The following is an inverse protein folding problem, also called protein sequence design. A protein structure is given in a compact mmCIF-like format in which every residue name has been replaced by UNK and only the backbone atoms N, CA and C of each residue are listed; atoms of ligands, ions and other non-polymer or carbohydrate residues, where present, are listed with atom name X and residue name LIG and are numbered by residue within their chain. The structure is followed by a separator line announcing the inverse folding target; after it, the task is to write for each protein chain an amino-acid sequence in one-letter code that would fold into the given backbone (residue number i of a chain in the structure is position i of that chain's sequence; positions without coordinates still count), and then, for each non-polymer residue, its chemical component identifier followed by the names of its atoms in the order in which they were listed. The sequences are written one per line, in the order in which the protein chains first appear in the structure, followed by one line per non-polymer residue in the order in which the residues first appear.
data_IF_862244858830
#
_entry.id   IF_862244858830
#
_cell.length_a   1.000
_cell.length_b   1.000
_cell.length_c   1.000
_cell.angle_alpha   90.00
_cell.angle_beta   90.00
_cell.angle_gamma   90.00
#
_symmetry.space_group_name_H-M   'P 1'
#
loop_
_entity.id
_entity.type
_entity.pdbx_description
1 polymer ?
#
# COMPACT_ATOMS: atom_id res chain seq x y z
N UNK A 1 1.08 6.45 -4.09
CA UNK A 1 -0.22 4.89 -4.24
C UNK A 1 -1.32 5.48 -2.87
N UNK A 2 -1.89 6.76 -3.04
CA UNK A 2 -2.75 6.80 -2.45
C UNK A 2 -2.75 6.72 -1.09
N UNK A 3 -3.93 7.41 -0.08
CA UNK A 3 -4.05 7.19 1.27
C UNK A 3 -4.06 6.45 2.29
N UNK A 4 -4.83 5.53 1.03
CA UNK A 4 -5.57 4.29 1.88
C UNK A 4 -4.49 2.86 2.01
N UNK A 5 -4.22 2.23 2.55
CA UNK A 5 -3.40 0.83 2.94
C UNK A 5 -3.73 -0.12 1.19
N UNK A 6 -2.91 -0.85 0.42
CA UNK A 6 -3.10 -1.60 -0.74
C UNK A 6 -4.11 -2.71 -0.36
N UNK A 7 -3.73 -2.94 1.23
CA UNK A 7 -4.75 -4.41 1.86
C UNK A 7 -6.35 -3.81 1.30
N UNK A 8 -6.43 -2.78 2.02
CA UNK A 8 -7.78 -2.29 1.88
C UNK A 8 -8.78 -1.96 -0.42
N UNK A 9 -7.48 -1.41 -0.19
CA UNK A 9 -7.59 -0.95 -1.99
C UNK A 9 -7.88 -2.64 -2.78
N UNK A 10 -6.90 -3.68 -2.29
CA UNK A 10 -7.53 -5.03 -3.50
C UNK A 10 -7.57 -5.88 -2.12
N UNK A 11 -8.56 -5.95 -1.65
CA UNK A 11 -9.06 -7.33 -0.58
C UNK A 11 -8.66 -8.49 -1.30
N UNK A 12 -9.18 -8.76 -2.55
CA UNK A 12 -9.35 -10.37 -3.02
C UNK A 12 -8.09 -10.69 -3.46
N UNK A 13 -7.12 -9.86 -3.39
CA UNK A 13 -5.25 -10.05 -4.00
C UNK A 13 -4.80 -10.32 -2.66
N UNK A 14 -4.94 -9.40 -1.52
CA UNK A 14 -4.68 -9.73 -0.25
C UNK A 14 -4.64 -10.72 0.56
N UNK A 15 -5.93 -11.17 0.34
CA UNK A 15 -6.27 -12.39 1.24
C UNK A 15 -5.51 -13.48 0.63
N UNK A 16 -4.82 -13.77 -0.71
CA UNK A 16 -4.14 -14.85 -1.50
C UNK A 16 -2.85 -14.48 -1.74
N UNK A 17 -2.28 -13.23 -1.11
CA UNK A 17 -0.92 -13.36 -0.65
C UNK A 17 0.00 -14.05 0.11
N UNK A 18 0.96 -14.49 -0.29
CA UNK A 18 2.03 -15.22 0.84
C UNK A 18 2.62 -15.34 1.59
N UNK A 19 3.11 -14.10 1.17
CA UNK A 19 3.53 -13.23 1.96
C UNK A 19 3.10 -11.56 2.03
N UNK A 20 2.31 -11.40 3.42
CA UNK A 20 1.44 -10.05 3.63
C UNK A 20 2.93 -8.70 4.46
N UNK A 21 3.61 -9.20 4.91
CA UNK A 21 4.97 -8.23 5.13
C UNK A 21 5.61 -7.95 4.67
N UNK A 22 5.46 -7.74 3.28
CA UNK A 22 6.50 -7.23 2.15
C UNK A 22 6.26 -5.86 1.86
N UNK A 23 7.82 -5.17 2.02
CA UNK A 23 7.72 -3.71 1.74
C UNK A 23 7.44 -3.23 0.31
N UNK A 24 7.13 -2.45 -0.14
CA UNK A 24 7.14 -1.58 -2.03
C UNK A 24 8.64 -1.72 -2.35
N UNK A 25 9.22 -1.15 -1.64
CA UNK A 25 10.67 -1.08 -1.99
C UNK A 25 11.02 -2.72 -2.42
N UNK A 26 10.75 -3.52 -1.41
CA UNK A 26 11.20 -5.01 -1.63
C UNK A 26 10.69 -5.80 -2.78
N UNK A 27 9.44 -4.96 -3.08
CA UNK A 27 8.78 -5.53 -4.39
C UNK A 27 9.31 -5.16 -5.97
N UNK A 28 9.50 -3.87 -5.92
CA UNK A 28 9.72 -2.98 -6.78
C UNK A 28 11.54 -3.43 -7.11
N UNK A 29 12.45 -3.74 -6.27
CA UNK A 29 13.40 -4.20 -6.51
C UNK A 29 14.06 -5.37 -7.60
N UNK A 30 13.00 -6.25 -7.41
CA UNK A 30 12.84 -7.41 -8.63
C UNK A 30 11.88 -7.22 -9.81
N UNK A 31 12.29 -7.94 -10.97
CA UNK A 31 11.81 -8.34 -12.34
C UNK A 31 11.65 -9.56 -12.28
N UNK A 32 10.83 -10.06 -12.96
CA UNK A 32 9.56 -9.94 -11.94
C UNK A 32 9.13 -9.77 -10.66
N UNK A 33 8.42 -8.96 -10.23
CA UNK A 33 8.02 -8.34 -9.01
C UNK A 33 8.00 -9.68 -8.15
N UNK A 34 8.11 -9.14 -6.56
CA UNK A 34 8.76 -10.41 -5.67
C UNK A 34 7.35 -10.80 -5.33
N UNK A 35 6.44 -10.98 -5.63
CA UNK A 35 5.19 -10.94 -5.30
C UNK A 35 4.39 -12.46 -5.43
N UNK A 36 4.21 -13.51 -4.57
CA UNK A 36 3.82 -14.99 -4.70
C UNK A 36 2.34 -14.69 -4.16
N UNK A 37 1.55 -15.60 -4.69
CA UNK A 37 0.13 -15.81 -4.69
C UNK A 37 -0.13 -17.77 -4.13
N UNK A 38 -1.03 -17.47 -3.21
CA UNK A 38 -1.31 -18.88 -2.72
C UNK A 38 -2.43 -19.62 -3.37
N UNK A 39 -3.21 -18.68 -4.07
CA UNK A 39 -4.29 -19.37 -5.49
C UNK A 39 -4.19 -18.50 -7.04
N UNK A 40 -4.55 -19.05 -7.81
CA UNK A 40 -4.17 -18.71 -9.12
C UNK A 40 -5.01 -17.36 -9.45
N UNK A 41 -4.65 -16.43 -10.19
CA UNK A 41 -4.99 -15.53 -10.36
C UNK A 41 -6.30 -15.92 -11.60
N UNK A 42 -7.40 -15.26 -11.78
CA UNK A 42 -8.20 -15.75 -12.55
C UNK A 42 -9.20 -14.71 -12.69
N UNK A 43 -10.36 -14.41 -13.48
CA UNK A 43 -11.13 -13.33 -14.10
C UNK A 43 -10.70 -12.04 -13.05
N UNK A 44 -11.66 -11.06 -12.47
CA UNK A 44 -11.82 -10.21 -11.43
C UNK A 44 -10.50 -10.01 -10.90
N UNK A 45 -9.36 -11.14 -9.82
CA UNK A 45 -8.30 -10.90 -9.95
C UNK A 45 -7.29 -10.93 -10.47
N UNK A 46 -7.40 -11.56 -11.74
CA UNK A 46 -5.90 -10.96 -12.50
C UNK A 46 -6.47 -9.71 -13.27
N UNK A 47 -7.40 -8.92 -13.28
CA UNK A 47 -7.78 -7.62 -13.31
C UNK A 47 -7.08 -6.99 -12.59
N UNK A 48 -6.98 -6.87 -11.34
CA UNK A 48 -7.22 -6.47 -10.16
C UNK A 48 -5.28 -6.17 -9.80
N UNK A 49 -4.91 -7.67 -10.28
CA UNK A 49 -3.19 -7.69 -10.37
C UNK A 49 -2.82 -6.90 -11.31
N UNK A 50 -3.20 -6.46 -12.52
CA UNK A 50 -3.08 -5.87 -13.85
C UNK A 50 -3.06 -4.40 -13.14
N UNK A 51 -3.67 -3.98 -13.11
CA UNK A 51 -4.17 -2.66 -12.46
C UNK A 51 -3.06 -2.02 -11.58
N UNK A 52 -3.03 -3.62 -9.82
CA UNK A 52 -1.87 -2.75 -9.40
C UNK A 52 -0.24 -2.71 -9.74
N UNK A 53 -0.24 -4.14 -10.99
CA UNK A 53 1.23 -3.49 -11.34
C UNK A 53 1.19 -2.41 -12.34
N UNK A 54 0.34 -1.93 -13.18
CA UNK A 54 0.56 -0.62 -13.24
C UNK A 54 0.90 0.63 -13.00
N UNK A 55 0.13 0.73 -11.73
CA UNK A 55 -0.04 1.96 -10.87
C UNK A 55 1.67 1.35 -10.12
N UNK A 56 2.04 0.42 -9.93
CA UNK A 56 3.32 0.18 -8.90
C UNK A 56 4.65 0.81 -10.45
N UNK A 57 4.35 0.77 -11.65
CA UNK A 57 5.09 1.08 -12.72
C UNK A 57 5.10 2.54 -12.10
N UNK A 58 4.09 2.88 -12.18
CA UNK A 58 3.98 4.53 -12.28
C UNK A 58 4.80 5.45 -11.18
N UNK A 59 5.44 4.31 -9.91
CA UNK A 59 5.80 4.43 -8.39
C UNK A 59 7.34 4.90 -8.98
N UNK A 60 8.04 5.93 -8.63
CA UNK A 60 9.32 6.09 -8.51
C UNK A 60 9.51 6.26 -6.91
N UNK A 61 10.47 5.34 -6.57
CA UNK A 61 10.81 5.21 -4.93
C UNK A 61 11.83 6.73 -4.83
N UNK A 62 11.90 7.42 -4.29
CA UNK A 62 13.19 8.09 -3.76
C UNK A 62 14.38 7.68 -2.33
N UNK A 63 15.25 7.49 -2.67
CA UNK A 63 16.27 7.40 -1.36
C UNK A 63 15.46 8.07 -0.12
N UNK A 64 14.76 9.08 0.34
CA UNK A 64 14.15 9.69 1.17
C UNK A 64 13.78 8.48 2.15
N UNK A 65 13.97 8.69 3.66
CA UNK A 65 13.37 7.80 4.83
C UNK A 65 11.87 8.31 4.59
N UNK A 66 11.17 6.87 4.89
CA UNK A 66 9.50 7.37 4.80
C UNK A 66 9.16 8.21 6.02
N UNK A 67 8.49 9.35 5.45
CA UNK A 67 7.63 10.19 6.67
C UNK A 67 6.32 9.66 7.30
N UNK A 68 6.43 9.50 8.30
CA UNK A 68 5.19 9.14 9.49
C UNK A 68 4.49 10.30 9.56
N UNK A 69 3.23 10.36 9.02
CA UNK A 69 2.44 11.68 9.36
C UNK A 69 0.99 11.06 10.13
N UNK A 70 0.82 11.96 11.17
CA UNK A 70 -0.19 11.40 11.94
C UNK A 70 -2.15 12.02 11.24
N UNK A 71 -2.77 11.02 10.71
CA UNK A 71 -3.67 11.49 9.84
C UNK A 71 -4.79 12.02 10.87
N UNK A 72 -4.64 12.37 12.16
CA UNK A 72 -5.59 13.37 12.87
C UNK A 72 -5.77 14.80 12.61
N UNK A 73 -4.28 15.05 11.82
CA UNK A 73 -4.21 16.83 10.78
C UNK A 73 -4.13 16.82 9.86
N UNK A 74 -4.99 17.62 9.30
CA UNK A 74 -4.90 17.87 7.40
C UNK A 74 -2.98 18.19 7.43
N UNK A 75 -2.40 18.53 8.27
CA UNK A 75 -1.29 18.68 8.07
C UNK A 75 0.09 17.74 8.49
N UNK A 76 -0.44 16.79 9.18
CA UNK A 76 0.33 15.71 9.65
C UNK A 76 0.92 15.30 10.49
N UNK A 77 0.98 16.66 11.46
CA UNK A 77 1.44 16.93 12.73
C UNK A 77 0.78 16.58 13.60
N UNK A 78 0.99 15.78 14.88
CA UNK A 78 0.11 15.15 16.29
C UNK A 78 0.72 16.41 17.08
N UNK A 79 -0.77 16.93 17.79
CA UNK A 79 -0.20 17.78 19.19
C UNK A 79 -1.32 17.14 20.22
N UNK A 80 -0.73 17.03 21.49
CA UNK A 80 -1.87 16.72 22.09
C UNK A 80 -3.03 17.75 22.23
N UNK A 81 -3.00 18.99 21.88
CA UNK A 81 -4.12 19.55 21.33
C UNK A 81 -4.93 19.59 20.24
N UNK A 82 -4.50 18.59 19.11
CA UNK A 82 -5.36 18.24 18.24
C UNK A 82 -6.00 16.49 18.41
N UNK A 83 -5.30 15.79 19.70
CA UNK A 83 -6.32 15.28 19.89
C UNK A 83 -7.63 15.38 20.77
N UNK A 84 -7.53 16.42 21.31
CA UNK A 84 -8.79 16.76 21.81
C UNK A 84 -9.78 18.20 20.76
N UNK A 85 -9.55 18.03 20.01
CA UNK A 85 -9.85 18.95 18.77
C UNK A 85 -10.72 17.90 18.28
N UNK A 86 -10.06 16.76 18.16
CA UNK A 86 -11.21 15.80 16.80
C UNK A 86 -12.57 14.52 18.17
N UNK A 87 -12.42 15.05 19.28
CA UNK A 87 -13.02 14.29 20.59
C UNK A 87 -14.88 15.07 20.31
N UNK A 88 -14.03 16.27 20.31
CA UNK A 88 -15.57 17.56 20.54
C UNK A 88 -16.23 17.50 19.08
#
# INVERSE_FOLDING_TARGET
LGETPLAIQYPSLYNIVQRRDAYVVTVLQYTPLNIQFRRTLAGNRWEAWLHLVRRLMDVQLSQQPDKFRWKLTQNGVFSVKSMYVDII
#
